data_IF_533778928573
#
_entry.id   IF_533778928573
#
_cell.length_a   1.000
_cell.length_b   1.000
_cell.length_c   1.000
_cell.angle_alpha   90.00
_cell.angle_beta   90.00
_cell.angle_gamma   90.00
#
_symmetry.space_group_name_H-M   'P 1'
#
loop_
_entity.id
_entity.type
_entity.pdbx_description
1 polymer ?
#
# COMPACT_ATOMS: atom_id res chain seq x y z
N UNK A 1 -50.30 -12.88 40.21
CA UNK A 1 -49.32 -11.61 39.93
C UNK A 1 -48.27 -12.01 38.90
N UNK A 2 -48.32 -12.72 38.10
CA UNK A 2 -46.23 -13.30 37.35
C UNK A 2 -46.49 -12.04 36.79
N UNK A 3 -44.87 -11.04 37.47
CA UNK A 3 -44.48 -10.24 36.75
C UNK A 3 -43.37 -10.05 35.59
N UNK A 4 -43.16 -9.77 33.88
CA UNK A 4 -43.27 -9.55 33.07
C UNK A 4 -41.72 -8.70 32.99
N UNK A 5 -41.09 -9.77 32.61
CA UNK A 5 -39.58 -9.16 32.79
C UNK A 5 -39.51 -8.78 31.46
N UNK A 6 -39.10 -7.26 31.16
CA UNK A 6 -39.23 -6.36 30.05
C UNK A 6 -37.81 -6.45 29.45
N UNK A 7 -37.96 -7.34 28.23
CA UNK A 7 -36.60 -7.13 27.39
C UNK A 7 -36.43 -5.97 26.70
N UNK A 8 -35.30 -4.80 27.53
CA UNK A 8 -35.06 -3.92 27.12
C UNK A 8 -34.19 -4.39 25.37
N UNK A 9 -34.72 -3.64 24.39
CA UNK A 9 -34.67 -3.60 23.30
C UNK A 9 -33.17 -2.61 23.20
N UNK A 10 -32.72 -3.40 22.75
CA UNK A 10 -31.10 -3.42 22.13
C UNK A 10 -30.91 -1.69 22.24
N UNK A 11 -30.14 -0.89 22.79
CA UNK A 11 -29.68 0.35 21.58
C UNK A 11 -29.28 0.39 20.76
N UNK A 12 -29.64 1.23 19.85
CA UNK A 12 -29.53 1.44 18.44
C UNK A 12 -28.09 0.86 17.79
N UNK A 13 -27.79 0.55 16.84
CA UNK A 13 -26.51 0.96 16.70
C UNK A 13 -25.70 1.71 16.14
N UNK A 14 -25.18 2.74 15.98
CA UNK A 14 -24.74 3.96 15.71
C UNK A 14 -25.06 3.59 14.44
N UNK A 15 -25.97 5.07 14.15
CA UNK A 15 -26.60 5.43 12.95
C UNK A 15 -25.39 5.08 11.61
N UNK A 16 -25.29 3.91 10.75
CA UNK A 16 -24.39 3.21 9.60
C UNK A 16 -24.50 4.61 8.73
N UNK A 17 -22.99 4.88 8.28
CA UNK A 17 -22.73 5.84 7.00
C UNK A 17 -22.89 5.31 5.90
N UNK A 18 -24.05 5.50 5.07
CA UNK A 18 -24.05 5.13 3.93
C UNK A 18 -22.56 5.15 2.83
N UNK A 19 -22.66 4.31 1.92
CA UNK A 19 -21.53 4.49 1.26
C UNK A 19 -21.14 6.33 0.99
N UNK A 20 -22.38 6.69 0.08
CA UNK A 20 -22.28 8.27 0.15
C UNK A 20 -21.25 9.52 1.18
N UNK A 21 -22.11 9.17 2.34
CA UNK A 21 -21.86 9.81 3.35
C UNK A 21 -20.97 9.74 4.18
N UNK A 22 -20.34 7.99 4.11
CA UNK A 22 -19.03 7.90 4.24
C UNK A 22 -17.56 8.10 3.69
N UNK A 23 -17.89 8.53 2.45
CA UNK A 23 -17.11 8.88 0.93
C UNK A 23 -16.55 10.37 1.28
N UNK A 24 -18.12 10.80 1.46
CA UNK A 24 -17.81 13.03 1.85
C UNK A 24 -17.34 12.67 2.78
N UNK A 25 -16.96 11.75 4.07
CA UNK A 25 -16.65 12.30 5.39
C UNK A 25 -15.24 11.70 5.02
N UNK A 26 -14.86 10.74 4.17
CA UNK A 26 -13.78 10.94 3.89
C UNK A 26 -12.55 11.99 2.92
N UNK A 27 -13.55 12.09 2.12
CA UNK A 27 -13.24 13.81 1.38
C UNK A 27 -12.93 14.80 2.32
N UNK A 28 -13.18 15.20 2.98
CA UNK A 28 -13.27 16.10 4.20
C UNK A 28 -12.12 15.77 5.11
N UNK A 29 -12.00 15.16 5.37
CA UNK A 29 -10.79 14.24 6.07
C UNK A 29 -9.47 14.62 5.70
N UNK A 30 -9.89 14.17 4.48
CA UNK A 30 -8.37 14.46 3.24
C UNK A 30 -8.19 15.99 2.62
N UNK A 31 -8.90 16.65 3.43
CA UNK A 31 -8.82 18.31 2.80
C UNK A 31 -8.11 18.30 4.10
N UNK A 32 -8.79 18.34 4.96
CA UNK A 32 -8.04 18.66 6.68
C UNK A 32 -6.67 18.08 6.39
N UNK A 33 -6.24 17.29 6.56
CA UNK A 33 -5.01 16.07 6.34
C UNK A 33 -3.80 17.18 5.22
N UNK A 34 -4.34 17.67 4.21
CA UNK A 34 -4.03 18.34 3.01
C UNK A 34 -3.40 19.23 3.76
N UNK A 35 -3.67 20.57 4.90
CA UNK A 35 -3.87 21.43 5.69
C UNK A 35 -2.55 21.37 6.52
N UNK A 36 -2.88 20.13 6.97
CA UNK A 36 -1.97 19.29 8.12
C UNK A 36 -0.33 19.08 7.67
N UNK A 37 -0.32 18.53 6.54
CA UNK A 37 1.42 18.23 5.91
C UNK A 37 1.41 19.20 5.06
N UNK A 38 0.44 20.73 4.72
CA UNK A 38 1.44 21.75 4.32
C UNK A 38 1.63 22.45 5.35
N UNK A 39 1.06 22.45 6.62
CA UNK A 39 1.72 23.35 7.72
C UNK A 39 3.10 22.69 8.44
N UNK A 40 2.94 21.23 7.95
CA UNK A 40 4.14 20.59 9.14
C UNK A 40 5.54 20.70 7.65
N UNK A 41 5.09 20.68 6.27
CA UNK A 41 5.96 20.94 5.50
C UNK A 41 6.52 22.84 5.70
N UNK A 42 5.92 23.38 5.85
CA UNK A 42 6.33 24.94 5.74
C UNK A 42 6.61 24.97 7.17
N UNK A 43 6.44 24.33 8.14
CA UNK A 43 7.41 24.43 9.58
C UNK A 43 8.44 23.76 9.28
N UNK A 44 8.92 22.85 9.00
CA UNK A 44 10.30 21.84 9.08
C UNK A 44 11.09 22.86 7.99
N UNK A 45 10.68 23.30 6.99
CA UNK A 45 11.18 24.03 5.68
C UNK A 45 11.73 24.92 6.42
N UNK A 46 11.24 25.93 7.29
CA UNK A 46 11.68 27.06 8.02
C UNK A 46 13.20 26.72 8.71
N UNK A 47 12.95 25.50 9.10
CA UNK A 47 14.49 24.75 10.24
C UNK A 47 15.50 24.33 8.75
N UNK A 48 15.30 23.95 7.87
CA UNK A 48 16.20 23.01 6.73
C UNK A 48 16.73 23.82 5.56
N UNK A 49 15.62 25.05 5.31
CA UNK A 49 16.00 25.94 4.16
C UNK A 49 16.59 27.23 4.77
N UNK A 50 17.43 27.32 3.30
CA UNK A 50 18.41 28.61 3.78
C UNK A 50 18.63 29.26 2.61
N UNK A 51 17.95 30.70 2.25
CA UNK A 51 17.94 31.23 0.76
C UNK A 51 17.78 30.51 -0.30
N UNK A 52 16.64 29.78 0.09
CA UNK A 52 15.40 29.14 -0.84
C UNK A 52 16.48 27.48 -1.23
N UNK A 53 17.22 27.26 -0.63
CA UNK A 53 17.76 26.01 -0.65
C UNK A 53 17.93 25.27 0.43
N UNK A 54 17.85 23.62 0.52
CA UNK A 54 18.03 23.26 1.48
C UNK A 54 19.46 23.00 2.05
N UNK A 55 19.62 23.37 3.80
CA UNK A 55 21.27 23.31 4.16
C UNK A 55 20.97 21.77 4.56
N UNK A 56 22.55 21.45 4.02
CA UNK A 56 22.68 19.75 4.30
C UNK A 56 23.02 19.80 5.73
N UNK A 57 23.31 20.66 6.66
CA UNK A 57 23.92 20.82 7.99
C UNK A 57 22.56 20.53 8.93
N UNK A 58 21.81 22.09 8.74
CA UNK A 58 20.52 21.96 9.52
C UNK A 58 19.54 20.59 9.04
N UNK A 59 19.58 20.00 7.70
CA UNK A 59 18.58 18.78 7.76
C UNK A 59 19.34 17.75 8.57
N UNK A 60 20.74 17.47 8.32
CA UNK A 60 21.24 16.69 9.33
C UNK A 60 20.63 16.87 10.68
N UNK A 61 21.43 18.02 11.44
CA UNK A 61 21.12 18.71 12.80
C UNK A 61 19.53 17.74 13.15
N UNK A 62 18.36 18.33 12.09
CA UNK A 62 17.30 18.25 12.21
C UNK A 62 16.61 16.73 11.54
N UNK A 63 17.26 15.84 11.37
CA UNK A 63 17.14 14.30 11.08
C UNK A 63 15.48 13.69 11.00
N UNK A 64 15.51 13.77 12.37
CA UNK A 64 13.80 13.23 13.09
C UNK A 64 12.45 14.37 12.75
N UNK A 65 12.68 15.60 12.27
CA UNK A 65 11.51 16.10 11.94
C UNK A 65 11.90 16.11 10.25
N UNK A 66 12.74 15.80 9.53
CA UNK A 66 13.04 15.43 8.08
C UNK A 66 12.02 14.33 7.74
N UNK A 67 12.76 13.34 8.56
CA UNK A 67 12.12 11.76 7.94
C UNK A 67 10.64 12.09 8.70
N UNK A 68 10.21 12.84 9.81
CA UNK A 68 9.15 12.75 10.28
C UNK A 68 8.08 13.48 9.62
N UNK A 69 8.49 14.32 8.56
CA UNK A 69 7.56 15.10 7.56
C UNK A 69 7.46 14.05 6.38
N UNK A 70 8.32 12.87 5.93
CA UNK A 70 8.41 12.59 4.86
C UNK A 70 7.17 11.48 5.39
N UNK A 71 7.25 10.75 6.82
CA UNK A 71 6.21 9.79 7.24
C UNK A 71 4.60 9.97 7.05
N UNK A 72 4.60 11.88 7.25
CA UNK A 72 3.43 12.47 7.74
C UNK A 72 2.97 12.77 5.90
N UNK A 73 3.81 13.13 5.01
CA UNK A 73 3.80 13.08 4.05
C UNK A 73 2.78 11.55 3.51
N UNK A 74 3.63 10.47 3.77
CA UNK A 74 3.07 9.12 3.61
C UNK A 74 1.55 9.03 3.70
N UNK A 75 1.21 8.99 5.00
CA UNK A 75 -0.17 9.21 5.34
C UNK A 75 -0.79 9.66 4.84
N UNK A 76 -0.69 11.13 4.50
CA UNK A 76 -1.59 12.34 3.46
C UNK A 76 -1.70 11.63 2.12
N UNK A 77 -0.54 10.86 1.84
CA UNK A 77 -0.85 10.20 0.30
C UNK A 77 -1.36 8.88 0.60
N UNK A 78 -1.35 7.88 1.48
CA UNK A 78 -2.37 6.90 1.93
C UNK A 78 -3.67 7.10 2.08
N UNK A 79 -4.18 8.24 2.32
CA UNK A 79 -5.19 8.51 2.46
C UNK A 79 -5.96 8.77 1.52
N UNK A 80 -5.31 9.67 0.54
CA UNK A 80 -5.65 10.22 -0.88
C UNK A 80 -5.82 8.57 -1.72
N UNK A 81 -5.09 7.68 -1.79
CA UNK A 81 -4.94 6.85 -2.48
C UNK A 81 -5.53 5.91 -2.26
N UNK A 82 -6.22 5.71 -0.76
CA UNK A 82 -7.80 5.04 -0.56
C UNK A 82 -8.79 5.26 -0.72
N UNK A 83 -9.20 6.60 -0.65
CA UNK A 83 -10.21 7.14 -0.81
C UNK A 83 -10.19 7.12 -2.60
N UNK A 84 -9.28 7.19 -3.20
CA UNK A 84 -9.21 6.96 -4.89
C UNK A 84 -9.80 5.84 -5.27
N UNK A 85 -9.35 4.43 -4.52
CA UNK A 85 -9.73 3.24 -4.19
C UNK A 85 -11.27 3.25 -4.22
N UNK A 86 -11.71 3.48 -3.36
CA UNK A 86 -13.11 3.56 -2.53
C UNK A 86 -13.74 4.21 -3.51
N UNK A 87 -13.85 5.35 -4.26
CA UNK A 87 -14.18 6.15 -5.12
C UNK A 87 -14.30 5.08 -6.34
N UNK A 88 -13.42 4.35 -7.00
CA UNK A 88 -13.55 3.22 -8.35
C UNK A 88 -14.10 2.56 -8.04
N UNK A 89 -13.91 1.64 -6.93
CA UNK A 89 -14.69 0.78 -6.64
C UNK A 89 -16.72 0.74 -6.06
N UNK A 90 -16.48 2.01 -5.81
CA UNK A 90 -17.73 3.11 -6.19
C UNK A 90 -18.52 2.84 -7.06
N UNK A 91 -18.07 3.65 -8.13
CA UNK A 91 -18.43 3.73 -9.50
C UNK A 91 -18.88 2.41 -10.29
N UNK A 92 -17.31 1.41 -10.26
CA UNK A 92 -18.13 0.33 -10.75
C UNK A 92 -18.90 -0.67 -10.05
N UNK A 93 -19.65 -0.51 -8.73
CA UNK A 93 -20.41 -1.23 -8.16
C UNK A 93 -19.83 -2.62 -7.54
N UNK A 94 -18.45 -2.24 -7.11
CA UNK A 94 -17.68 -3.15 -6.41
C UNK A 94 -17.21 -2.92 -5.30
N UNK A 95 -17.74 -1.33 -4.21
CA UNK A 95 -17.55 -0.90 -3.12
C UNK A 95 -18.72 -1.73 -2.11
N UNK A 96 -18.18 -3.47 -1.81
CA UNK A 96 -19.29 -3.49 -0.77
C UNK A 96 -18.97 -3.48 0.77
N UNK A 97 -19.61 -4.35 1.82
CA UNK A 97 -19.02 -4.54 3.19
C UNK A 97 -17.76 -4.47 3.37
N UNK A 98 -16.67 -4.87 3.28
CA UNK A 98 -15.87 -5.34 3.30
C UNK A 98 -14.87 -4.23 3.00
N UNK A 99 -14.85 -3.49 1.91
CA UNK A 99 -14.43 -2.37 1.26
C UNK A 99 -14.85 -1.39 2.05
N UNK A 100 -15.70 -1.51 2.26
CA UNK A 100 -16.25 0.21 3.51
C UNK A 100 -15.58 -0.04 4.33
N UNK A 101 -15.84 -1.06 5.38
CA UNK A 101 -15.21 -1.51 6.71
C UNK A 101 -13.56 -1.39 6.41
N UNK A 102 -13.05 -1.71 5.74
CA UNK A 102 -11.45 -1.31 5.62
C UNK A 102 -11.28 0.17 5.70
N UNK A 103 -11.96 0.94 4.66
CA UNK A 103 -12.04 2.22 4.53
C UNK A 103 -12.23 3.12 5.50
N UNK A 104 -13.37 2.33 6.63
CA UNK A 104 -13.55 3.07 7.85
C UNK A 104 -12.62 3.11 8.98
N UNK A 105 -12.04 1.90 9.13
CA UNK A 105 -10.78 1.47 10.13
C UNK A 105 -9.48 1.93 9.46
N UNK A 106 -8.74 1.93 8.56
CA UNK A 106 -7.79 2.69 7.74
C UNK A 106 -7.55 3.84 7.88
N UNK A 107 -8.93 5.11 7.80
CA UNK A 107 -9.03 6.26 7.96
C UNK A 107 -8.86 6.60 9.31
N UNK A 108 -9.71 5.96 10.06
CA UNK A 108 -9.55 6.11 11.74
C UNK A 108 -8.42 6.31 12.05
N UNK A 109 -7.72 4.86 11.94
CA UNK A 109 -6.29 4.63 12.45
C UNK A 109 -5.74 5.62 11.91
N UNK A 110 -4.91 5.83 10.77
CA UNK A 110 -4.60 7.38 9.94
C UNK A 110 -4.70 8.68 10.40
N UNK A 111 -5.75 8.34 10.55
CA UNK A 111 -6.12 10.08 11.24
C UNK A 111 -5.87 10.11 13.10
N UNK A 112 -5.89 9.20 13.57
CA UNK A 112 -5.82 8.99 15.26
C UNK A 112 -4.09 9.47 14.83
N UNK A 113 -3.13 8.68 14.42
CA UNK A 113 -2.00 8.39 14.54
C UNK A 113 -1.03 9.96 13.63
N UNK A 114 -1.76 10.67 12.95
CA UNK A 114 -1.56 11.60 12.70
C UNK A 114 -1.51 12.82 13.65
N UNK A 115 -2.53 12.56 14.83
CA UNK A 115 -2.64 13.16 16.24
C UNK A 115 -1.63 12.92 16.91
N UNK A 116 -2.02 11.52 17.37
CA UNK A 116 -1.05 10.99 18.12
C UNK A 116 0.09 10.48 18.15
N UNK A 117 0.66 10.69 17.13
CA UNK A 117 2.61 10.08 16.66
C UNK A 117 1.98 8.87 15.46
N UNK A 118 2.94 8.69 14.72
CA UNK A 118 3.15 7.87 14.03
C UNK A 118 4.38 7.45 14.30
N UNK A 119 4.65 6.09 14.13
CA UNK A 119 5.55 5.21 14.77
C UNK A 119 6.15 5.04 13.35
N UNK A 120 7.87 5.67 13.30
CA UNK A 120 8.78 5.52 12.11
C UNK A 120 9.63 3.82 12.20
N UNK A 121 9.55 3.58 13.65
CA UNK A 121 10.22 2.71 14.08
C UNK A 121 8.97 2.61 15.50
N UNK A 122 9.73 1.20 16.32
CA UNK A 122 9.33 1.16 17.20
C UNK A 122 9.79 1.84 18.61
N UNK A 123 10.72 2.25 18.06
CA UNK A 123 11.73 3.44 19.08
C UNK A 123 11.31 4.77 18.98
N UNK A 124 10.83 4.69 17.39
CA UNK A 124 10.76 6.26 16.60
C UNK A 124 9.10 6.75 16.46
N UNK A 125 8.39 8.01 17.67
CA UNK A 125 7.41 8.12 17.25
C UNK A 125 7.33 9.45 16.81
N UNK A 126 7.11 9.90 15.49
CA UNK A 126 6.79 11.65 15.22
C UNK A 126 5.82 12.23 15.52
N UNK A 127 5.65 13.18 16.56
CA UNK A 127 4.17 13.80 16.82
C UNK A 127 4.41 15.15 15.92
N UNK A 128 3.55 15.99 16.26
CA UNK A 128 3.07 17.63 15.43
C UNK A 128 4.04 18.35 16.08
N UNK A 129 4.47 18.03 17.73
CA UNK A 129 5.62 19.02 18.25
C UNK A 129 6.91 18.87 17.50
N UNK A 130 6.99 17.38 17.67
CA UNK A 130 8.55 17.08 16.94
C UNK A 130 8.79 17.52 15.34
N UNK A 131 7.70 18.49 14.60
CA UNK A 131 7.52 19.14 13.36
C UNK A 131 7.64 20.65 13.50
N UNK A 132 7.04 20.67 14.58
CA UNK A 132 6.87 22.41 15.09
C UNK A 132 5.48 22.89 14.51
N UNK A 133 4.73 21.59 14.50
CA UNK A 133 3.21 22.23 14.55
C UNK A 133 2.69 23.04 15.55
N UNK A 134 2.04 23.88 15.46
CA UNK A 134 1.22 24.71 16.62
C UNK A 134 0.22 24.01 16.93
N UNK A 135 -0.25 24.24 18.56
CA UNK A 135 -1.68 23.80 19.01
C UNK A 135 -2.55 23.95 18.32
N UNK A 136 -3.07 25.45 17.47
CA UNK A 136 -3.97 25.74 17.25
C UNK A 136 -4.18 25.05 15.41
N UNK A 137 -3.11 24.90 15.06
CA UNK A 137 -3.16 24.17 13.76
C UNK A 137 -3.37 22.00 13.88
N UNK A 138 -3.08 21.97 14.87
CA UNK A 138 -3.28 20.94 15.36
C UNK A 138 -5.07 20.63 16.00
N UNK A 139 -5.11 21.27 16.37
CA UNK A 139 -6.47 21.92 16.98
C UNK A 139 -7.75 22.04 15.73
N UNK A 140 -7.25 22.75 14.36
CA UNK A 140 -7.74 22.99 13.50
C UNK A 140 -7.94 22.19 12.29
N UNK A 141 -7.15 20.65 12.70
CA UNK A 141 -7.08 19.27 12.22
C UNK A 141 -8.33 18.41 12.48
N UNK A 142 -8.89 18.77 14.02
CA UNK A 142 -9.76 17.72 14.54
C UNK A 142 -11.14 18.28 13.92
N UNK A 143 -11.14 18.43 12.45
CA UNK A 143 -12.49 18.80 12.12
C UNK A 143 -13.62 17.27 12.35
N UNK A 144 -15.00 17.61 12.31
CA UNK A 144 -16.04 16.73 12.74
C UNK A 144 -15.80 15.48 11.68
N UNK A 145 -15.38 15.81 10.72
CA UNK A 145 -15.64 14.32 9.87
C UNK A 145 -14.09 13.63 10.27
N UNK A 146 -12.98 14.08 10.45
CA UNK A 146 -11.59 13.46 11.21
C UNK A 146 -12.13 12.90 12.49
N UNK A 147 -12.98 13.83 13.35
CA UNK A 147 -13.17 12.97 14.88
C UNK A 147 -14.29 11.68 14.54
N UNK A 148 -15.36 11.81 13.55
CA UNK A 148 -15.98 11.07 13.19
C UNK A 148 -15.39 9.83 12.65
N UNK A 149 -14.46 10.05 12.00
CA UNK A 149 -13.63 8.89 11.78
C UNK A 149 -12.68 8.07 12.10
N UNK A 150 -12.15 8.55 13.13
CA UNK A 150 -11.20 7.84 14.67
C UNK A 150 -12.08 7.39 15.71
N UNK A 151 -13.40 7.82 15.77
CA UNK A 151 -14.32 7.20 16.80
C UNK A 151 -14.97 5.58 16.26
N UNK A 152 -14.89 5.97 14.81
CA UNK A 152 -15.37 4.84 14.25
C UNK A 152 -14.38 3.61 14.16
N UNK A 153 -13.47 4.10 13.90
CA UNK A 153 -12.13 3.03 13.61
C UNK A 153 -11.94 2.46 15.14
N UNK A 154 -12.29 3.04 16.71
CA UNK A 154 -12.16 2.16 17.28
C UNK A 154 -12.61 1.62 17.80
N UNK A 155 -14.12 0.99 17.23
CA UNK A 155 -14.79 0.10 17.43
C UNK A 155 -14.23 -1.16 17.44
N UNK A 156 -14.53 -2.16 18.67
CA UNK A 156 -13.75 -3.24 18.09
C UNK A 156 -15.12 -3.99 17.28
N UNK A 157 -16.54 -3.80 17.23
CA UNK A 157 -17.03 -4.70 16.53
C UNK A 157 -16.19 -4.45 15.13
N UNK A 158 -16.06 -3.42 14.15
CA UNK A 158 -16.23 -2.89 12.98
C UNK A 158 -14.57 -4.14 12.67
N UNK A 159 -13.43 -4.31 13.58
CA UNK A 159 -12.84 -5.25 13.16
C UNK A 159 -13.28 -6.80 13.27
N UNK A 160 -13.87 -6.74 14.40
CA UNK A 160 -14.26 -8.32 14.37
C UNK A 160 -15.50 -8.79 13.02
N UNK A 161 -16.07 -7.84 12.58
CA UNK A 161 -16.50 -8.02 11.24
C UNK A 161 -15.93 -8.12 9.96
N UNK A 162 -14.41 -7.29 10.03
CA UNK A 162 -13.32 -7.44 9.24
C UNK A 162 -13.09 -8.60 9.48
N UNK A 163 -12.56 -9.22 10.44
CA UNK A 163 -11.69 -10.59 10.74
C UNK A 163 -12.67 -11.66 10.32
N UNK A 164 -14.42 -11.49 10.77
CA UNK A 164 -15.10 -12.87 10.03
C UNK A 164 -15.16 -12.82 8.68
N UNK A 165 -15.35 -11.55 8.09
CA UNK A 165 -15.61 -11.29 6.16
C UNK A 165 -14.10 -12.20 5.63
N UNK A 166 -12.83 -12.33 6.47
CA UNK A 166 -11.64 -12.37 5.69
C UNK A 166 -11.85 -14.13 6.18
N UNK A 167 -12.33 -14.73 7.18
CA UNK A 167 -11.69 -15.60 7.54
C UNK A 167 -11.20 -16.65 6.70
N UNK A 168 -11.73 -16.81 5.41
CA UNK A 168 -11.31 -17.77 4.49
C UNK A 168 -9.96 -17.09 3.52
N UNK A 169 -10.18 -15.64 3.99
CA UNK A 169 -8.87 -15.26 2.67
C UNK A 169 -7.81 -15.61 2.36
N UNK A 170 -7.36 -16.09 3.60
CA UNK A 170 -5.95 -16.79 3.30
C UNK A 170 -5.82 -17.83 1.87
N UNK A 171 -6.50 -18.31 2.25
CA UNK A 171 -6.89 -19.45 1.42
C UNK A 171 -7.30 -19.29 -0.07
N UNK A 172 -7.85 -17.99 -0.25
CA UNK A 172 -8.87 -17.58 -1.32
C UNK A 172 -8.05 -16.41 -2.21
N UNK A 173 -6.95 -15.82 -1.46
CA UNK A 173 -6.47 -14.72 -1.67
C UNK A 173 -6.93 -13.38 -1.43
N UNK A 174 -8.80 -13.18 -1.31
CA UNK A 174 -9.76 -12.36 -1.86
C UNK A 174 -9.77 -11.56 -0.41
N UNK A 175 -8.70 -10.73 -0.23
CA UNK A 175 -8.94 -9.65 1.02
C UNK A 175 -9.95 -8.37 0.34
N UNK A 176 -11.07 -8.11 -0.80
CA UNK A 176 -11.22 -6.91 -0.80
C UNK A 176 -10.84 -6.95 -1.92
N UNK A 177 -12.03 -6.37 -3.07
CA UNK A 177 -11.60 -5.69 -4.15
C UNK A 177 -10.74 -4.60 -4.50
N UNK A 178 -9.76 -5.08 -5.05
CA UNK A 178 -8.35 -4.61 -5.37
C UNK A 178 -8.54 -2.94 -6.44
N UNK A 179 -9.39 -3.28 -7.19
CA UNK A 179 -10.16 -2.39 -8.57
C UNK A 179 -8.87 -2.41 -9.49
N UNK A 180 -8.63 -3.74 -9.99
CA UNK A 180 -7.50 -3.50 -10.46
C UNK A 180 -8.42 -4.27 -12.02
N UNK A 181 -7.74 -3.88 -13.41
CA UNK A 181 -9.24 -4.56 -14.39
C UNK A 181 -8.50 -5.79 -14.69
N UNK A 182 -9.43 -6.36 -15.37
CA UNK A 182 -9.39 -8.10 -16.15
C UNK A 182 -8.10 -8.64 -16.32
N UNK A 183 -7.72 -7.29 -16.72
CA UNK A 183 -5.94 -7.96 -17.42
C UNK A 183 -5.07 -8.39 -16.54
N UNK A 184 -5.04 -7.34 -15.28
CA UNK A 184 -4.26 -7.54 -14.20
C UNK A 184 -4.67 -8.73 -13.26
N UNK A 185 -6.07 -9.11 -13.15
CA UNK A 185 -6.56 -9.93 -12.35
C UNK A 185 -5.92 -11.12 -12.99
N UNK A 186 -6.49 -11.42 -14.30
CA UNK A 186 -5.86 -12.24 -15.05
C UNK A 186 -4.56 -13.04 -15.03
N UNK A 187 -3.35 -11.94 -15.10
CA UNK A 187 -2.23 -11.81 -14.82
C UNK A 187 -1.89 -12.49 -13.06
N UNK A 188 -2.70 -11.64 -12.20
CA UNK A 188 -2.68 -12.38 -10.59
C UNK A 188 -2.56 -13.57 -10.53
N UNK A 189 -4.15 -14.39 -10.90
CA UNK A 189 -4.31 -15.69 -11.31
C UNK A 189 -3.31 -16.36 -11.44
N UNK A 190 -2.88 -16.58 -12.87
CA UNK A 190 -1.87 -17.05 -13.57
C UNK A 190 -0.49 -17.24 -12.41
N UNK A 191 0.50 -16.35 -11.73
CA UNK A 191 0.92 -15.94 -10.76
C UNK A 191 1.16 -16.45 -9.38
N UNK A 192 -0.32 -16.39 -9.08
CA UNK A 192 -0.76 -17.40 -7.58
C UNK A 192 -0.94 -18.25 -8.16
N UNK A 193 -1.09 -18.97 -9.31
CA UNK A 193 -1.08 -20.37 -8.91
C UNK A 193 -0.07 -21.26 -8.89
N UNK A 194 0.84 -20.30 -10.21
CA UNK A 194 2.54 -20.52 -10.17
C UNK A 194 3.08 -20.98 -8.78
N UNK A 195 2.90 -19.26 -7.89
CA UNK A 195 3.85 -19.45 -6.52
C UNK A 195 2.88 -20.84 -5.67
N UNK A 196 1.52 -20.83 -5.82
CA UNK A 196 0.94 -22.27 -5.24
C UNK A 196 1.75 -23.64 -5.10
N UNK A 197 1.34 -23.66 -6.90
CA UNK A 197 1.98 -24.93 -7.16
C UNK A 197 3.53 -25.27 -7.43
N UNK A 198 4.53 -23.97 -7.05
CA UNK A 198 5.84 -24.72 -7.81
C UNK A 198 6.61 -24.24 -6.65
N UNK A 199 6.17 -22.91 -5.92
CA UNK A 199 7.30 -22.20 -4.95
C UNK A 199 6.63 -22.60 -3.95
N UNK A 200 5.47 -22.01 -2.96
CA UNK A 200 5.42 -22.36 -1.22
C UNK A 200 5.38 -24.06 -0.99
N UNK A 201 5.05 -24.92 -1.58
CA UNK A 201 5.41 -25.92 -1.07
C UNK A 201 6.67 -26.58 -1.04
N UNK A 202 8.10 -25.91 -1.91
CA UNK A 202 8.78 -26.49 -1.93
C UNK A 202 9.77 -25.40 -1.06
N UNK A 203 9.41 -24.03 -0.55
CA UNK A 203 10.52 -23.09 -0.12
C UNK A 203 10.93 -23.40 1.33
N UNK A 204 10.18 -23.94 2.26
CA UNK A 204 10.45 -24.94 3.64
C UNK A 204 11.91 -25.96 3.18
N UNK A 205 11.89 -26.74 2.23
CA UNK A 205 13.11 -27.77 2.19
C UNK A 205 14.17 -27.08 1.41
N UNK A 206 14.12 -26.21 0.82
CA UNK A 206 15.03 -25.26 0.53
C UNK A 206 16.07 -24.24 1.22
N UNK A 207 14.81 -23.74 2.31
CA UNK A 207 15.90 -23.05 3.27
C UNK A 207 16.31 -24.58 4.30
N UNK A 208 15.53 -25.39 4.76
CA UNK A 208 16.23 -26.47 5.33
C UNK A 208 17.36 -26.99 4.73
N UNK A 209 17.60 -27.32 3.81
CA UNK A 209 18.46 -27.29 2.84
C UNK A 209 19.47 -26.47 2.62
N UNK A 210 19.57 -25.00 2.84
CA UNK A 210 20.42 -24.23 2.55
C UNK A 210 20.87 -23.87 1.13
N UNK A 211 19.92 -23.97 0.39
CA UNK A 211 19.96 -24.49 -0.87
C UNK A 211 19.22 -22.78 -1.67
N UNK A 212 19.83 -22.78 -3.10
CA UNK A 212 19.33 -21.74 -3.83
C UNK A 212 17.89 -21.71 -4.38
N UNK A 213 17.50 -20.78 -4.47
CA UNK A 213 16.14 -21.24 -5.55
C UNK A 213 16.62 -22.16 -7.03
N UNK A 214 15.93 -23.82 -6.90
CA UNK A 214 16.44 -24.19 -7.88
C UNK A 214 16.40 -23.97 -9.24
N UNK A 215 17.42 -24.05 -10.35
CA UNK A 215 17.45 -23.07 -11.86
C UNK A 215 16.28 -23.68 -12.49
N UNK A 216 15.25 -24.75 -12.01
CA UNK A 216 14.01 -25.26 -12.63
C UNK A 216 12.84 -24.34 -12.48
N UNK A 217 12.75 -23.50 -11.50
CA UNK A 217 11.87 -22.36 -10.94
C UNK A 217 12.74 -21.47 -12.13
N UNK A 218 13.84 -20.37 -11.84
CA UNK A 218 14.21 -19.92 -12.92
C UNK A 218 13.70 -19.80 -14.32
N UNK A 219 14.33 -21.35 -14.79
CA UNK A 219 13.67 -21.68 -16.22
C UNK A 219 12.06 -21.50 -16.10
N UNK A 220 11.26 -21.90 -15.49
CA UNK A 220 9.61 -21.92 -15.71
C UNK A 220 9.27 -20.52 -15.80
N UNK A 221 9.96 -19.39 -14.66
CA UNK A 221 9.80 -18.00 -14.80
C UNK A 221 9.68 -17.15 -15.96
N UNK A 222 11.26 -17.74 -16.73
CA UNK A 222 12.04 -17.42 -18.10
C UNK A 222 10.48 -17.72 -19.11
N UNK A 223 10.23 -19.24 -18.67
CA UNK A 223 9.06 -19.66 -19.99
C UNK A 223 7.84 -18.93 -20.07
N UNK A 224 7.39 -17.90 -18.99
CA UNK A 224 6.80 -17.46 -18.55
C UNK A 224 6.55 -16.02 -18.86
N UNK A 225 7.59 -15.68 -19.48
CA UNK A 225 8.58 -14.35 -20.11
C UNK A 225 8.80 -13.08 -18.72
N UNK A 226 8.63 -13.42 -17.23
CA UNK A 226 8.90 -12.64 -16.26
C UNK A 226 9.99 -11.75 -16.64
N UNK A 227 11.07 -12.47 -17.37
CA UNK A 227 12.32 -11.57 -17.26
C UNK A 227 12.32 -10.37 -18.08
N UNK A 228 11.10 -10.45 -19.44
CA UNK A 228 11.07 -9.39 -20.54
C UNK A 228 9.74 -8.69 -20.09
N UNK A 229 9.09 -9.20 -18.83
CA UNK A 229 7.68 -8.77 -18.50
C UNK A 229 7.60 -7.12 -19.14
N UNK A 230 8.60 -6.17 -18.80
CA UNK A 230 8.34 -4.91 -19.22
C UNK A 230 9.22 -4.48 -20.46
N UNK A 231 10.26 -5.40 -20.97
CA UNK A 231 11.13 -4.89 -21.59
C UNK A 231 9.76 -4.80 -22.97
N UNK A 232 10.37 -3.71 -24.37
CA UNK A 232 9.46 -3.52 -25.40
C UNK A 232 9.59 -4.72 -26.22
N UNK A 233 8.41 -4.64 -26.93
CA UNK A 233 8.41 -6.22 -28.11
C UNK A 233 9.87 -6.07 -29.00
N UNK A 234 10.13 -4.73 -29.38
CA UNK A 234 11.46 -4.84 -30.05
C UNK A 234 12.44 -5.37 -29.73
N UNK A 235 12.51 -5.68 -28.67
CA UNK A 235 13.83 -6.34 -27.66
C UNK A 235 13.38 -7.76 -26.79
N UNK A 236 12.38 -8.64 -27.41
CA UNK A 236 11.99 -10.02 -27.11
C UNK A 236 11.04 -10.06 -25.73
N UNK A 237 10.62 -8.75 -25.03
CA UNK A 237 10.04 -8.56 -24.79
C UNK A 237 8.51 -8.21 -24.35
N UNK A 238 7.47 -8.24 -23.40
CA UNK A 238 6.00 -7.96 -23.33
C UNK A 238 5.47 -6.72 -23.52
N UNK A 239 6.25 -5.78 -22.79
CA UNK A 239 5.86 -4.42 -23.21
C UNK A 239 4.42 -4.26 -22.41
N UNK A 240 4.08 -5.13 -20.94
CA UNK A 240 2.97 -5.24 -20.75
C UNK A 240 3.22 -3.79 -19.17
N UNK A 241 4.43 -3.14 -19.02
CA UNK A 241 4.92 -2.35 -17.95
C UNK A 241 4.78 -2.59 -16.70
N UNK A 242 4.26 -1.58 -15.55
CA UNK A 242 4.67 -1.49 -14.41
C UNK A 242 4.28 -2.12 -13.54
N UNK A 243 2.57 -1.77 -14.09
CA UNK A 243 1.27 -2.17 -13.10
C UNK A 243 1.37 -3.97 -13.46
N UNK A 244 1.45 -4.34 -14.27
CA UNK A 244 2.04 -5.80 -14.25
C UNK A 244 2.46 -6.15 -13.66
N UNK A 245 3.96 -5.66 -13.86
CA UNK A 245 4.97 -5.99 -13.04
C UNK A 245 5.13 -5.99 -11.46
N UNK A 246 4.36 -5.12 -10.87
CA UNK A 246 3.66 -5.23 -9.25
C UNK A 246 3.06 -6.24 -9.32
N UNK A 247 1.83 -6.80 -9.81
CA UNK A 247 1.15 -7.87 -9.40
C UNK A 247 1.78 -9.15 -9.69
N UNK A 248 2.95 -9.21 -10.74
CA UNK A 248 3.46 -10.50 -10.93
C UNK A 248 4.72 -10.92 -9.57
N UNK A 249 5.28 -9.44 -9.21
CA UNK A 249 6.05 -9.41 -8.03
C UNK A 249 5.97 -9.49 -6.94
N UNK A 250 4.49 -9.30 -6.36
CA UNK A 250 3.24 -9.14 -5.36
C UNK A 250 3.33 -10.94 -5.06
N UNK A 251 2.86 -11.64 -6.22
CA UNK A 251 2.40 -13.16 -5.92
C UNK A 251 3.19 -13.82 -5.98
N UNK A 252 4.76 -13.62 -6.64
CA UNK A 252 5.74 -14.27 -6.63
C UNK A 252 6.28 -14.24 -5.09
N UNK A 253 6.25 -12.62 -4.60
CA UNK A 253 7.21 -12.67 -3.17
C UNK A 253 6.52 -13.26 -1.91
N UNK A 254 4.65 -12.93 -2.41
CA UNK A 254 3.86 -14.16 -1.52
C UNK A 254 4.60 -15.79 -1.65
N UNK A 255 4.95 -15.94 -2.37
CA UNK A 255 5.30 -17.34 -2.25
C UNK A 255 6.87 -17.52 -1.68
N UNK A 256 7.73 -16.67 -2.24
CA UNK A 256 9.19 -16.52 -1.51
C UNK A 256 9.36 -15.25 -1.83
N UNK A 257 9.75 -14.66 -1.34
CA UNK A 257 10.38 -13.02 -1.55
C UNK A 257 12.01 -13.00 -2.54
N UNK A 258 12.39 -14.23 -2.38
CA UNK A 258 13.59 -14.47 -3.36
C UNK A 258 13.57 -14.85 -4.81
N UNK A 259 12.06 -15.32 -5.06
CA UNK A 259 11.65 -15.72 -6.69
C UNK A 259 10.92 -14.71 -6.94
N UNK A 260 10.23 -13.63 -6.05
CA UNK A 260 9.87 -12.38 -6.54
C UNK A 260 11.09 -11.18 -7.03
N UNK A 261 12.10 -11.47 -6.46
CA UNK A 261 13.75 -10.23 -6.52
C UNK A 261 14.03 -10.84 -7.81
N UNK A 262 14.04 -12.20 -8.02
CA UNK A 262 14.66 -12.79 -9.54
C UNK A 262 14.07 -11.85 -10.74
N UNK A 263 12.50 -11.83 -10.55
CA UNK A 263 11.94 -11.08 -11.91
C UNK A 263 12.37 -9.09 -11.25
N UNK A 264 12.70 -8.55 -10.86
CA UNK A 264 12.91 -7.46 -10.13
C UNK A 264 14.48 -7.13 -10.74
N UNK A 265 15.35 -8.16 -10.30
CA UNK A 265 16.25 -8.10 -11.05
C UNK A 265 16.46 -7.62 -12.28
N UNK A 266 15.87 -8.58 -13.01
CA UNK A 266 15.53 -8.37 -14.70
C UNK A 266 15.14 -6.91 -14.84
N UNK A 267 14.50 -6.67 -14.35
CA UNK A 267 13.43 -5.29 -14.67
C UNK A 267 14.34 -4.15 -14.42
N UNK A 268 15.52 -4.13 -13.45
CA UNK A 268 15.91 -2.83 -13.12
C UNK A 268 17.20 -2.95 -14.12
N UNK A 269 17.81 -4.36 -14.17
CA UNK A 269 18.96 -4.11 -15.45
C UNK A 269 18.60 -3.62 -16.22
N UNK A 270 17.14 -4.33 -16.94
CA UNK A 270 16.67 -3.88 -18.35
C UNK A 270 16.43 -2.40 -18.57
N UNK A 271 16.10 -1.95 -17.14
CA UNK A 271 15.78 -0.39 -17.22
C UNK A 271 16.47 0.53 -17.10
N UNK A 272 17.99 -0.02 -16.96
CA UNK A 272 19.55 0.57 -16.69
C UNK A 272 19.85 0.92 -17.83
N UNK A 273 19.68 -0.64 -19.03
CA UNK A 273 20.30 -0.27 -20.42
C UNK A 273 19.13 0.40 -21.21
N UNK A 274 18.09 0.27 -21.01
CA UNK A 274 16.82 1.22 -21.93
C UNK A 274 17.59 2.93 -22.18
N UNK A 275 17.46 3.42 -20.57
CA UNK A 275 17.27 4.73 -20.01
C UNK A 275 19.25 5.08 -20.74
N UNK A 276 19.98 4.27 -20.24
CA UNK A 276 21.60 4.97 -20.26
C UNK A 276 22.10 4.03 -21.61
N UNK A 277 21.86 3.32 -21.89
CA UNK A 277 22.32 1.88 -23.06
C UNK A 277 22.64 2.75 -24.70
N UNK A 278 23.44 2.47 -24.84
CA UNK A 278 23.62 2.59 -26.65
C UNK A 278 22.54 1.99 -26.99
N UNK A 279 22.07 1.98 -28.72
CA UNK A 279 21.49 0.98 -29.53
C UNK A 279 22.54 -0.11 -29.61
N UNK A 280 23.49 -0.38 -29.60
CA UNK A 280 24.28 -1.88 -29.50
C UNK A 280 23.75 -2.52 -28.33
N UNK A 281 24.20 -1.65 -27.00
CA UNK A 281 24.24 -2.43 -26.08
C UNK A 281 22.35 -2.95 -25.91
N UNK A 282 21.93 -2.03 -25.81
CA UNK A 282 19.99 -2.79 -26.28
C UNK A 282 19.76 -3.70 -27.19
N UNK A 283 20.28 -3.39 -28.24
CA UNK A 283 20.16 -4.57 -29.18
C UNK A 283 20.87 -6.05 -28.89
N UNK A 284 21.85 -6.06 -28.48
CA UNK A 284 22.65 -7.13 -27.54
C UNK A 284 22.73 -7.71 -26.58
N UNK A 285 22.08 -6.84 -25.28
CA UNK A 285 21.40 -7.25 -24.04
C UNK A 285 20.17 -7.95 -23.71
N UNK A 286 19.20 -6.36 -24.10
CA UNK A 286 18.04 -6.53 -23.96
C UNK A 286 17.10 -7.95 -24.37
N UNK A 287 17.47 -8.66 -25.63
CA UNK A 287 16.94 -9.71 -25.85
C UNK A 287 16.94 -10.92 -24.93
N UNK A 288 18.59 -11.08 -24.66
CA UNK A 288 19.05 -12.18 -23.33
C UNK A 288 18.32 -12.19 -22.09
N UNK A 289 18.40 -10.75 -21.67
CA UNK A 289 17.65 -10.79 -20.21
C UNK A 289 16.29 -11.31 -20.50
N UNK A 290 15.37 -10.72 -21.21
CA UNK A 290 14.24 -11.08 -21.57
C UNK A 290 13.91 -12.59 -21.64
N UNK A 291 14.82 -12.78 -21.94
CA UNK A 291 15.01 -14.87 -22.01
C UNK A 291 15.33 -15.22 -21.30
N UNK A 292 15.40 -14.42 -19.96
CA UNK A 292 16.61 -15.11 -18.65
C UNK A 292 17.84 -15.80 -19.16
N UNK A 293 18.45 -15.98 -20.41
CA UNK A 293 19.48 -16.14 -20.75
C UNK A 293 20.52 -15.29 -19.81
N UNK A 294 20.76 -14.48 -19.60
CA UNK A 294 21.76 -13.31 -18.38
C UNK A 294 21.05 -13.15 -17.10
#
# INVERSE_FOLDING_TARGET
MTAGVETATASGAPDELTNESLLATCTDAVAATDRLIAAARDAVAAHVVRDGRLDRRAAEAHQFAVHGFAWYATYGETLRQTLAWANTLNADGQFGELERLILEVGFGEYLAQLLGGIAMSQGEIVRPGDLWIDADTVDAFRTPAVETLIARASDANTRARIASLVEHSVDTGAFGALGLDDTYEMIRDQFRRFANDEVIPYAHDWHLKDQLIPLDIIQQMSEMGVFGLTIPEEYGGSGLGKMSMCVVSEELSRGYIGVGSLGTRSEIAAELILNGGTEDQKREWLPRIASGEI
#
